data_IF_903232680031
#
_entry.id   IF_903232680031
#
_cell.length_a   1.000
_cell.length_b   1.000
_cell.length_c   1.000
_cell.angle_alpha   90.00
_cell.angle_beta   90.00
_cell.angle_gamma   90.00
#
_symmetry.space_group_name_H-M   'P 1'
#
loop_
_entity.id
_entity.type
_entity.pdbx_description
1 polymer ?
#
# COMPACT_ATOMS: atom_id res chain seq x y z
N UNK A 1 -6.82 18.19 -1.26
CA UNK A 1 -6.96 18.28 -2.84
C UNK A 1 -8.30 19.13 -3.28
N UNK A 2 -9.43 19.10 -2.19
CA UNK A 2 -10.58 20.12 -2.85
C UNK A 2 -10.09 21.35 -2.93
N UNK A 3 -9.43 21.96 -3.07
CA UNK A 3 -9.05 23.54 -2.94
C UNK A 3 -7.87 23.47 -3.60
N UNK A 4 -6.82 22.35 -3.99
CA UNK A 4 -5.96 22.64 -4.74
C UNK A 4 -5.77 21.41 -5.88
N UNK A 5 -6.45 21.07 -6.06
CA UNK A 5 -7.14 19.18 -7.02
C UNK A 5 -5.55 18.22 -6.59
N UNK A 6 -5.33 17.56 -8.03
CA UNK A 6 -4.65 16.23 -7.20
C UNK A 6 -4.86 15.12 -7.90
N UNK A 7 -4.20 14.13 -7.83
CA UNK A 7 -4.73 12.46 -8.16
C UNK A 7 -4.96 11.92 -6.48
N UNK A 8 -5.78 11.42 -6.46
CA UNK A 8 -6.37 10.07 -5.04
C UNK A 8 -6.51 8.74 -6.03
N UNK A 9 -4.88 8.31 -5.39
CA UNK A 9 -5.20 6.66 -5.74
C UNK A 9 -5.25 5.72 -4.63
N UNK A 10 -6.64 4.73 -5.23
CA UNK A 10 -6.62 3.52 -4.26
C UNK A 10 -6.72 2.39 -4.55
N UNK A 11 -6.79 1.71 -3.90
CA UNK A 11 -7.52 -0.24 -4.23
C UNK A 11 -9.08 -0.60 -3.71
N UNK A 12 -9.40 -1.75 -4.67
CA UNK A 12 -10.74 -1.47 -4.20
C UNK A 12 -10.76 -2.92 -5.11
N UNK A 13 -11.86 -4.11 -4.74
CA UNK A 13 -12.37 -5.49 -5.19
C UNK A 13 -12.78 -5.52 -6.48
N UNK A 14 -12.37 -5.55 -7.45
CA UNK A 14 -12.44 -5.84 -8.86
C UNK A 14 -13.62 -7.08 -9.16
N UNK A 15 -14.14 -6.49 -10.10
CA UNK A 15 -15.82 -7.43 -10.75
C UNK A 15 -15.06 -8.31 -11.62
N UNK A 16 -15.23 -9.73 -11.29
CA UNK A 16 -14.61 -10.82 -11.52
C UNK A 16 -14.94 -10.46 -13.56
N UNK A 17 -13.65 -11.11 -14.42
CA UNK A 17 -13.41 -10.92 -15.47
C UNK A 17 -12.69 -10.08 -16.35
N UNK A 18 -11.79 -9.35 -15.40
CA UNK A 18 -11.13 -7.84 -16.07
C UNK A 18 -9.50 -8.74 -15.61
N UNK A 19 -9.14 -9.61 -16.28
CA UNK A 19 -7.80 -9.74 -16.20
C UNK A 19 -6.55 -8.72 -16.12
N UNK A 20 -7.03 -7.55 -15.92
CA UNK A 20 -6.01 -6.35 -15.91
C UNK A 20 -6.53 -5.47 -14.88
N UNK A 21 -4.50 -5.44 -14.46
CA UNK A 21 -4.67 -4.31 -12.90
C UNK A 21 -4.21 -2.90 -13.78
N UNK A 22 -5.41 -2.71 -13.89
CA UNK A 22 -5.70 -0.73 -14.67
C UNK A 22 -6.30 -0.14 -13.59
N UNK A 23 -5.60 0.75 -13.55
CA UNK A 23 -6.23 2.05 -12.75
C UNK A 23 -7.82 2.38 -13.48
N UNK A 24 -8.64 2.18 -12.90
CA UNK A 24 -10.01 2.88 -12.95
C UNK A 24 -10.09 4.44 -12.91
N UNK A 25 -10.26 5.06 -13.67
CA UNK A 25 -11.28 6.44 -13.14
C UNK A 25 -13.03 6.40 -12.27
N UNK A 26 -12.88 7.48 -11.62
CA UNK A 26 -14.12 7.30 -10.82
C UNK A 26 -14.26 9.34 -10.79
N UNK A 27 -15.63 9.19 -11.54
CA UNK A 27 -16.02 10.85 -11.48
C UNK A 27 -16.92 11.20 -9.97
N UNK A 28 -16.99 12.54 -9.80
CA UNK A 28 -17.60 12.60 -8.70
C UNK A 28 -17.56 13.37 -7.61
N UNK A 29 -15.62 14.26 -7.76
CA UNK A 29 -14.96 15.11 -7.08
C UNK A 29 -14.55 15.96 -7.96
N UNK A 30 -14.23 16.86 -7.62
CA UNK A 30 -13.11 18.08 -7.69
C UNK A 30 -11.84 17.56 -8.29
N UNK A 31 -11.34 16.47 -8.03
CA UNK A 31 -10.28 16.09 -8.30
C UNK A 31 -10.08 14.43 -9.10
N UNK A 32 -9.13 14.24 -9.75
CA UNK A 32 -8.69 13.04 -9.95
C UNK A 32 -8.60 11.94 -9.31
N UNK A 33 -9.56 11.08 -9.80
CA UNK A 33 -9.92 9.60 -8.59
C UNK A 33 -9.50 7.98 -9.75
N UNK A 34 -8.70 7.78 -8.82
CA UNK A 34 -8.50 6.03 -9.51
C UNK A 34 -8.51 5.24 -8.74
N UNK A 35 -9.16 4.07 -8.73
CA UNK A 35 -8.36 2.65 -8.12
C UNK A 35 -7.75 1.16 -9.14
N UNK A 36 -6.91 0.58 -8.81
CA UNK A 36 -6.55 -0.54 -8.83
C UNK A 36 -7.43 -1.64 -8.61
N UNK A 37 -7.95 -2.10 -9.41
CA UNK A 37 -9.04 -3.28 -9.00
C UNK A 37 -8.28 -4.66 -8.79
N UNK A 38 -8.24 -5.27 -8.08
CA UNK A 38 -7.72 -6.69 -7.34
C UNK A 38 -8.84 -8.01 -7.68
N UNK A 39 -8.32 -8.47 -8.53
CA UNK A 39 -9.18 -9.89 -7.64
C UNK A 39 -9.84 -10.45 -6.47
N UNK A 40 -10.31 -10.71 -6.32
CA UNK A 40 -11.26 -11.13 -4.76
C UNK A 40 -10.25 -11.81 -3.96
N UNK A 41 -9.43 -13.31 -4.78
CA UNK A 41 -8.79 -13.56 -3.75
C UNK A 41 -7.16 -12.85 -3.37
N UNK A 42 -7.05 -12.27 -4.26
CA UNK A 42 -5.89 -10.79 -4.37
C UNK A 42 -5.84 -10.05 -3.02
N UNK A 43 -6.67 -9.66 -3.47
CA UNK A 43 -7.97 -8.33 -2.63
C UNK A 43 -7.79 -9.44 -1.11
N UNK A 44 -8.34 -9.83 -1.21
CA UNK A 44 -8.65 -10.98 0.63
C UNK A 44 -7.54 -11.16 1.19
N UNK A 45 -6.00 -11.96 0.20
CA UNK A 45 -5.31 -11.99 0.73
C UNK A 45 -4.00 -10.95 1.17
N UNK A 46 -4.00 -9.95 0.56
CA UNK A 46 -3.32 -8.10 0.77
C UNK A 46 -4.58 -7.71 2.05
N UNK A 47 -5.85 -7.66 1.78
CA UNK A 47 -6.69 -6.57 2.73
C UNK A 47 -7.17 -7.42 3.56
N UNK A 48 -7.54 -8.67 3.73
CA UNK A 48 -8.16 -9.09 5.42
C UNK A 48 -6.82 -10.38 5.66
N UNK A 49 -6.03 -10.46 4.87
CA UNK A 49 -4.82 -11.64 5.25
C UNK A 49 -3.62 -10.40 5.90
N UNK A 50 -2.68 -9.87 5.00
CA UNK A 50 -1.93 -9.37 5.58
C UNK A 50 -1.51 -8.00 6.19
N UNK A 51 -2.14 -7.35 5.78
CA UNK A 51 -2.68 -6.08 6.23
C UNK A 51 -3.47 -6.53 7.52
N UNK A 52 -4.89 -7.01 7.52
CA UNK A 52 -5.83 -6.71 9.07
C UNK A 52 -5.50 -8.26 9.80
N UNK A 53 -5.06 -9.24 9.26
CA UNK A 53 -4.76 -9.84 10.11
C UNK A 53 -3.22 -10.32 10.79
N UNK A 54 -2.15 -9.40 9.83
CA UNK A 54 -0.73 -9.64 10.38
C UNK A 54 -0.64 -8.04 10.70
N UNK A 55 -0.53 -7.24 9.73
CA UNK A 55 0.00 -5.67 10.41
C UNK A 55 -0.56 -4.84 11.37
N UNK A 56 -2.11 -5.21 11.09
CA UNK A 56 -2.85 -4.91 12.04
C UNK A 56 -2.97 -4.69 13.96
N UNK A 57 -2.77 -6.25 13.93
CA UNK A 57 -2.77 -6.95 15.35
C UNK A 57 -1.30 -6.52 15.93
N UNK A 58 -0.11 -6.67 14.93
CA UNK A 58 0.95 -6.49 15.61
C UNK A 58 1.52 -4.95 16.09
N UNK A 59 0.47 -4.05 15.08
CA UNK A 59 1.17 -2.64 15.33
C UNK A 59 0.09 -1.98 16.12
N UNK A 60 -0.83 -2.86 16.61
CA UNK A 60 -1.81 -2.37 18.01
C UNK A 60 -0.75 -3.12 19.53
N UNK A 61 -0.12 -4.16 19.40
CA UNK A 61 0.56 -5.12 20.27
C UNK A 61 -0.96 -6.12 20.67
N UNK A 62 -0.98 -6.71 19.99
CA UNK A 62 -1.99 -7.67 20.01
C UNK A 62 -1.12 -8.95 19.15
N UNK A 63 -0.58 -9.12 19.78
CA UNK A 63 0.85 -10.28 18.92
C UNK A 63 -0.08 -11.81 18.81
N UNK A 64 -0.63 -11.54 20.11
CA UNK A 64 -2.14 -12.63 20.35
C UNK A 64 -2.89 -13.20 19.00
N UNK A 65 -2.81 -12.21 18.58
CA UNK A 65 -4.38 -12.04 17.57
C UNK A 65 -3.54 -12.26 15.71
N UNK A 66 -2.16 -12.56 15.84
CA UNK A 66 -1.26 -12.77 14.84
C UNK A 66 -2.27 -13.80 14.03
N UNK A 67 -2.58 -13.84 12.74
CA UNK A 67 -2.97 -15.28 11.98
C UNK A 67 -2.31 -14.74 10.55
N UNK A 68 -1.06 -15.68 10.50
CA UNK A 68 -0.26 -15.78 9.49
C UNK A 68 -0.46 -17.06 8.58
N UNK A 69 -0.50 -16.82 7.36
CA UNK A 69 -0.88 -18.12 6.47
C UNK A 69 0.18 -17.79 5.18
N UNK A 70 0.18 -18.70 4.72
CA UNK A 70 1.65 -19.04 3.64
C UNK A 70 0.77 -18.01 2.22
N UNK A 71 1.80 -17.58 1.92
CA UNK A 71 1.32 -16.48 1.05
C UNK A 71 0.92 -15.05 0.88
N UNK A 72 0.44 -14.72 2.22
CA UNK A 72 -0.04 -13.51 2.98
C UNK A 72 1.02 -12.47 2.10
N UNK A 73 1.94 -12.33 2.59
CA UNK A 73 3.21 -11.56 2.56
C UNK A 73 3.35 -11.39 0.88
N UNK A 74 3.30 -12.01 0.25
CA UNK A 74 3.56 -12.39 -0.61
C UNK A 74 2.59 -11.68 -1.95
N UNK A 75 1.43 -11.88 -1.42
CA UNK A 75 0.03 -11.10 -1.73
C UNK A 75 0.45 -9.59 -1.97
N UNK A 76 0.62 -9.20 -0.46
CA UNK A 76 0.88 -8.09 0.06
C UNK A 76 1.58 -7.18 -0.50
N UNK A 77 3.02 -8.15 -0.99
CA UNK A 77 3.83 -7.10 -2.03
C UNK A 77 3.52 -7.00 -3.16
N UNK A 78 2.94 -8.23 -4.07
CA UNK A 78 2.15 -8.08 -5.36
C UNK A 78 1.18 -7.03 -5.45
N UNK A 79 0.75 -6.93 -4.92
CA UNK A 79 -0.50 -5.56 -4.93
C UNK A 79 0.34 -4.11 -4.78
N UNK A 80 0.98 -3.90 -3.98
CA UNK A 80 1.92 -2.54 -3.70
C UNK A 80 2.95 -2.73 -4.82
N UNK A 81 3.67 -3.47 -5.38
CA UNK A 81 4.01 -3.02 -7.14
C UNK A 81 3.14 -3.16 -8.01
N UNK A 82 2.14 -3.96 -8.09
CA UNK A 82 1.31 -3.29 -9.04
C UNK A 82 0.41 -2.07 -8.93
N UNK A 83 0.62 -1.68 -7.56
CA UNK A 83 -0.22 0.05 -7.23
C UNK A 83 1.06 0.55 -8.28
N UNK A 84 2.40 0.47 -7.61
CA UNK A 84 3.47 1.12 -8.79
C UNK A 84 3.78 0.93 -9.64
N UNK A 85 3.24 -0.27 -10.31
CA UNK A 85 3.45 0.12 -12.07
C UNK A 85 2.35 0.58 -12.64
N UNK A 86 1.26 0.57 -12.28
CA UNK A 86 0.10 1.46 -12.42
C UNK A 86 -0.24 3.05 -12.19
N UNK A 87 0.30 3.25 -11.64
CA UNK A 87 0.02 4.81 -10.91
C UNK A 87 1.51 5.64 -11.49
N UNK A 88 2.95 4.84 -11.63
CA UNK A 88 4.23 5.08 -12.24
C UNK A 88 3.52 6.14 -13.74
N UNK A 89 2.72 6.01 -14.53
CA UNK A 89 2.36 6.72 -15.53
C UNK A 89 1.58 7.73 -15.08
N UNK A 90 1.25 7.99 -13.65
CA UNK A 90 0.33 9.57 -13.82
C UNK A 90 0.95 10.22 -12.82
N UNK A 91 2.37 9.64 -12.32
CA UNK A 91 3.19 10.70 -11.73
C UNK A 91 4.19 11.78 -12.82
N UNK A 92 4.04 13.12 -12.84
CA UNK A 92 4.56 14.40 -12.92
C UNK A 92 5.97 14.77 -12.73
N UNK A 93 6.70 15.09 -13.17
CA UNK A 93 7.89 16.04 -12.61
C UNK A 93 7.55 17.08 -11.40
N UNK A 94 7.79 16.72 -10.41
CA UNK A 94 7.70 18.28 -9.30
C UNK A 94 6.64 18.00 -8.39
N UNK A 95 5.57 16.84 -9.13
CA UNK A 95 4.81 16.18 -8.03
C UNK A 95 5.41 15.55 -6.45
N UNK A 96 4.22 15.98 -5.40
CA UNK A 96 4.74 15.09 -4.57
C UNK A 96 3.63 13.90 -3.97
N UNK A 97 4.23 12.87 -3.57
CA UNK A 97 3.12 11.67 -3.70
C UNK A 97 3.13 11.56 -1.54
N UNK A 98 1.70 11.54 -1.61
CA UNK A 98 1.93 11.32 0.10
C UNK A 98 1.17 9.90 -0.10
N UNK A 99 1.51 8.86 0.78
CA UNK A 99 0.88 7.48 0.94
C UNK A 99 0.47 7.27 1.92
N UNK A 100 0.02 6.49 2.50
CA UNK A 100 -1.55 6.68 3.28
C UNK A 100 -1.83 5.18 4.06
N UNK A 101 -0.99 4.99 5.09
CA UNK A 101 -1.35 3.82 6.26
C UNK A 101 -0.72 2.43 6.00
N UNK A 102 -1.15 1.57 6.64
CA UNK A 102 -0.30 0.15 6.95
C UNK A 102 -0.04 -0.57 5.53
N UNK A 103 -1.52 -0.38 4.69
CA UNK A 103 -1.56 -1.19 3.60
C UNK A 103 -0.48 -0.79 2.41
N UNK A 104 0.24 0.47 2.32
CA UNK A 104 0.93 0.80 1.46
C UNK A 104 2.29 0.77 1.39
N UNK A 105 2.55 -0.07 2.84
CA UNK A 105 4.29 0.49 3.22
C UNK A 105 5.47 -0.02 2.35
N UNK A 106 5.05 -0.80 1.70
CA UNK A 106 6.42 -1.27 0.57
C UNK A 106 6.56 -0.19 -0.44
N UNK A 107 4.66 0.31 -1.11
CA UNK A 107 4.89 1.29 -2.44
C UNK A 107 5.73 2.29 -2.36
N UNK A 108 6.53 2.64 -1.43
CA UNK A 108 7.31 3.93 -1.83
C UNK A 108 9.03 3.29 -2.83
N UNK A 109 9.41 1.71 -2.32
CA UNK A 109 10.33 1.07 -2.44
C UNK A 109 9.56 0.35 -3.70
N UNK A 110 8.69 0.52 -4.28
CA UNK A 110 8.36 -0.22 -5.36
C UNK A 110 8.51 1.01 -6.51
N UNK A 111 7.68 2.36 -5.86
CA UNK A 111 7.93 3.50 -6.86
C UNK A 111 9.64 3.97 -7.32
N UNK A 112 10.81 3.77 -5.97
CA UNK A 112 12.10 4.01 -6.14
C UNK A 112 12.24 2.85 -7.44
N UNK A 113 12.17 1.59 -7.53
CA UNK A 113 12.54 0.39 -8.46
C UNK A 113 12.26 0.83 -9.77
N UNK A 114 11.03 1.67 -9.90
CA UNK A 114 10.34 2.37 -11.14
C UNK A 114 11.47 3.46 -11.52
N UNK A 115 12.02 3.96 -10.89
CA UNK A 115 12.78 5.18 -11.02
C UNK A 115 12.06 6.82 -10.42
N UNK A 116 11.35 6.32 -9.57
CA UNK A 116 10.32 7.87 -9.17
C UNK A 116 11.60 8.45 -8.57
N UNK A 117 11.96 10.02 -8.49
CA UNK A 117 12.41 10.75 -7.79
C UNK A 117 11.96 11.84 -6.92
N UNK A 118 10.50 11.84 -7.68
CA UNK A 118 9.67 12.54 -6.79
C UNK A 118 9.67 12.68 -5.13
N UNK A 119 9.45 13.57 -4.09
CA UNK A 119 9.65 13.41 -2.54
C UNK A 119 8.22 12.71 -2.50
N UNK A 120 8.39 11.34 -1.42
CA UNK A 120 7.51 10.37 -1.31
C UNK A 120 7.72 10.67 0.56
N UNK A 121 6.25 11.10 0.94
CA UNK A 121 5.84 10.88 2.06
C UNK A 121 5.47 9.85 2.54
N UNK A 122 5.25 8.92 3.38
CA UNK A 122 4.24 8.32 4.16
C UNK A 122 3.68 8.80 5.90
N UNK A 123 2.61 8.54 5.79
CA UNK A 123 1.49 8.95 7.23
C UNK A 123 0.92 7.30 7.59
N UNK A 124 1.18 7.03 8.55
CA UNK A 124 0.61 5.59 9.64
C UNK A 124 -0.15 6.24 10.56
N UNK A 125 -1.62 5.97 10.12
CA UNK A 125 -2.81 6.42 11.01
C UNK A 125 -2.80 5.72 12.04
N UNK A 126 -2.48 4.30 12.14
CA UNK A 126 -2.37 3.53 13.14
C UNK A 126 -1.50 3.79 14.13
N UNK A 127 -1.31 3.34 15.36
CA UNK A 127 0.49 2.80 16.45
C UNK A 127 1.22 2.37 15.63
N UNK A 128 2.74 2.89 15.69
CA UNK A 128 3.64 2.45 15.43
C UNK A 128 4.54 1.30 16.62
N UNK A 129 4.09 -0.08 15.56
CA UNK A 129 4.37 -1.37 16.93
C UNK A 129 5.59 -1.13 17.89
N UNK A 130 5.76 -1.43 19.16
CA UNK A 130 7.19 -0.95 19.92
C UNK A 130 8.18 -2.53 19.47
N UNK A 131 9.18 -2.11 19.53
CA UNK A 131 10.92 -2.95 19.04
C UNK A 131 10.30 -4.09 19.49
N UNK A 132 10.03 -4.59 20.65
CA UNK A 132 9.32 -6.08 20.98
C UNK A 132 8.13 -6.52 20.33
N UNK A 133 6.97 -5.95 19.52
CA UNK A 133 6.37 -6.51 18.58
C UNK A 133 6.68 -6.62 17.22
N UNK A 134 7.77 -5.66 16.66
CA UNK A 134 8.26 -6.04 15.56
C UNK A 134 9.41 -7.05 16.10
N UNK A 135 9.95 -7.87 16.64
CA UNK A 135 10.47 -8.97 16.79
C UNK A 135 10.04 -10.27 17.20
N UNK A 136 8.43 -10.13 16.85
CA UNK A 136 7.49 -11.49 16.51
C UNK A 136 7.20 -10.96 15.29
N UNK A 137 7.61 -10.47 14.34
CA UNK A 137 6.98 -10.20 13.00
C UNK A 137 8.25 -10.80 12.28
N UNK A 138 7.61 -11.78 11.15
CA UNK A 138 8.59 -12.92 10.58
C UNK A 138 8.70 -11.81 9.27
N UNK A 139 10.51 -11.60 8.57
CA UNK A 139 10.61 -10.77 7.84
C UNK A 139 10.71 -9.58 8.11
N UNK A 140 11.06 -8.89 9.42
CA UNK A 140 11.21 -7.85 10.37
C UNK A 140 11.72 -6.88 9.36
N UNK A 141 13.35 -7.20 8.67
CA UNK A 141 13.96 -6.42 8.11
C UNK A 141 13.18 -5.79 6.60
N UNK A 142 12.49 -6.42 6.09
CA UNK A 142 11.81 -5.66 4.97
C UNK A 142 10.86 -4.59 5.21
N UNK A 143 10.45 -4.49 6.63
CA UNK A 143 9.41 -3.44 7.18
C UNK A 143 10.02 -1.77 7.87
N UNK A 144 11.72 -2.12 7.69
CA UNK A 144 12.42 -1.26 7.70
C UNK A 144 13.15 -0.73 6.54
N UNK A 145 13.30 -1.46 5.75
CA UNK A 145 13.74 -0.99 3.95
C UNK A 145 12.75 -0.66 3.41
N UNK A 146 11.35 -0.79 3.52
CA UNK A 146 10.51 -0.12 2.70
C UNK A 146 10.16 0.98 3.88
N UNK A 147 10.25 1.54 5.32
CA UNK A 147 9.90 2.53 5.32
C UNK A 147 11.45 3.61 4.79
N UNK A 148 12.43 3.13 5.15
CA UNK A 148 13.75 3.77 4.44
C UNK A 148 13.77 4.56 3.24
N UNK A 149 12.82 3.39 2.19
CA UNK A 149 12.35 4.04 0.96
C UNK A 149 11.53 5.82 0.79
N UNK A 150 10.95 6.44 2.21
CA UNK A 150 10.57 7.64 2.44
C UNK A 150 11.37 8.87 2.74
N UNK A 151 10.79 9.77 2.04
CA UNK A 151 11.73 11.21 2.76
C UNK A 151 10.99 11.46 3.71
N UNK A 152 9.75 11.32 4.20
CA UNK A 152 9.26 11.88 5.39
C UNK A 152 8.57 10.86 6.01
#
# INVERSE_FOLDING_TARGET
MEQRGGVWIGATPGKSGTGQHTLQSYEGASFDRHALHLPEGEYNDYYLGYSNSVLWPLFHGRTDLLDVEEGQLAAYSSVNRKMAEASVNLIQEGDVIWIHDYHFIPLAAELRKLGVNNPIGFFLHTPFPSSNNVRAMSHKEFLLDWLAAYDL
#
